data_IF_558347701795
#
_entry.id   IF_558347701795
#
_cell.length_a   1.000
_cell.length_b   1.000
_cell.length_c   1.000
_cell.angle_alpha   90.00
_cell.angle_beta   90.00
_cell.angle_gamma   90.00
#
_symmetry.space_group_name_H-M   'P 1'
#
loop_
_entity.id
_entity.type
_entity.pdbx_description
1 polymer ?
#
# COMPACT_ATOMS: atom_id res chain seq x y z
N UNK A 1 2.59 -9.04 -21.09
CA UNK A 1 1.42 -8.47 -19.95
C UNK A 1 1.33 -8.66 -18.75
N UNK A 2 1.33 -8.12 -17.85
CA UNK A 2 1.95 -7.88 -16.36
C UNK A 2 0.48 -8.91 -15.92
N UNK A 3 0.55 -9.87 -15.48
CA UNK A 3 -0.42 -10.33 -14.63
C UNK A 3 -0.59 -10.59 -13.12
N UNK A 4 -1.61 -9.60 -12.70
CA UNK A 4 -1.45 -9.29 -11.04
C UNK A 4 -2.68 -10.07 -10.40
N UNK A 5 -1.97 -10.82 -9.27
CA UNK A 5 -3.29 -11.58 -8.72
C UNK A 5 -3.32 -11.19 -7.37
N UNK A 6 -4.80 -11.30 -6.94
CA UNK A 6 -4.78 -10.62 -5.45
C UNK A 6 -6.13 -11.32 -5.34
N UNK A 7 -6.67 -11.20 -3.66
CA UNK A 7 -7.71 -11.44 -2.91
C UNK A 7 -9.20 -11.59 -3.79
N UNK A 8 -9.58 -12.36 -3.92
CA UNK A 8 -11.42 -11.80 -4.64
C UNK A 8 -12.41 -10.84 -3.79
N UNK A 9 -11.53 -10.34 -2.60
CA UNK A 9 -12.75 -9.18 -2.00
C UNK A 9 -12.42 -7.88 -2.54
N UNK A 10 -13.18 -7.13 -1.67
CA UNK A 10 -12.85 -5.56 -2.68
C UNK A 10 -12.74 -5.17 -3.95
N UNK A 11 -13.54 -6.11 -4.71
CA UNK A 11 -13.09 -6.49 -5.95
C UNK A 11 -13.15 -5.05 -7.45
N UNK A 12 -13.84 -3.86 -6.98
CA UNK A 12 -14.04 -2.48 -7.34
C UNK A 12 -12.90 -2.09 -6.63
N UNK A 13 -13.27 -2.06 -5.55
CA UNK A 13 -11.79 -0.90 -5.35
C UNK A 13 -10.13 -1.49 -5.91
N UNK A 14 -10.15 -2.84 -5.13
CA UNK A 14 -8.95 -3.15 -6.03
C UNK A 14 -8.20 -2.98 -7.59
N UNK A 15 -9.68 -3.23 -8.72
CA UNK A 15 -10.14 -2.99 -9.80
C UNK A 15 -9.72 -1.55 -10.01
N UNK A 16 -10.12 -0.90 -9.35
CA UNK A 16 -9.63 0.92 -8.97
C UNK A 16 -8.78 1.26 -9.08
N UNK A 17 -8.08 0.41 -8.15
CA UNK A 17 -6.48 1.03 -7.76
C UNK A 17 -5.16 0.62 -8.37
N UNK A 18 -5.24 -0.74 -8.48
CA UNK A 18 -4.82 -1.40 -9.52
C UNK A 18 -4.49 -0.57 -11.43
N UNK A 19 -5.78 -0.44 -11.76
CA UNK A 19 -5.86 0.14 -12.74
C UNK A 19 -5.19 2.03 -12.67
N UNK A 20 -5.53 2.59 -11.63
CA UNK A 20 -5.09 3.83 -11.70
C UNK A 20 -3.69 3.67 -11.50
N UNK A 21 -3.08 3.11 -10.99
CA UNK A 21 -1.61 2.96 -10.48
C UNK A 21 -0.84 2.88 -11.57
N UNK A 22 -1.74 1.40 -12.25
CA UNK A 22 -0.23 0.12 -13.25
C UNK A 22 -1.16 1.43 -14.81
N UNK A 23 -1.81 1.19 -15.03
CA UNK A 23 -2.37 2.01 -16.71
C UNK A 23 -2.41 3.29 -16.62
N UNK A 24 -3.07 3.98 -15.55
CA UNK A 24 -3.56 5.45 -15.71
C UNK A 24 -2.41 6.47 -15.48
N UNK A 25 -1.69 5.74 -14.31
CA UNK A 25 -0.12 6.62 -13.79
C UNK A 25 0.83 5.97 -14.71
N UNK A 26 1.33 4.91 -14.93
CA UNK A 26 2.58 4.08 -15.18
C UNK A 26 2.48 3.62 -16.98
N UNK A 27 0.80 4.03 -17.45
CA UNK A 27 1.04 2.87 -18.81
C UNK A 27 1.15 1.77 -19.17
N UNK A 28 1.34 1.00 -17.92
CA UNK A 28 1.27 -0.39 -17.71
C UNK A 28 0.01 -1.36 -17.79
N UNK A 29 -0.24 -2.29 -19.00
CA UNK A 29 -1.26 -2.99 -19.03
C UNK A 29 -0.90 -4.16 -18.44
N UNK A 30 -1.91 -4.47 -17.68
CA UNK A 30 -1.83 -5.82 -16.85
C UNK A 30 -3.18 -6.62 -16.62
N UNK A 31 -3.42 -7.63 -16.79
CA UNK A 31 -4.32 -8.59 -16.31
C UNK A 31 -4.51 -9.16 -14.65
N UNK A 32 -6.01 -8.93 -14.43
CA UNK A 32 -5.75 -8.61 -13.25
C UNK A 32 -6.63 -10.12 -13.19
N UNK A 33 -6.07 -11.09 -11.69
CA UNK A 33 -6.72 -12.37 -11.39
C UNK A 33 -7.22 -12.65 -10.32
N UNK A 34 -8.15 -12.61 -9.87
CA UNK A 34 -9.30 -12.63 -8.20
C UNK A 34 -8.84 -14.32 -7.88
N UNK A 35 -8.05 -14.32 -6.51
CA UNK A 35 -8.25 -15.79 -6.52
C UNK A 35 -7.86 -15.29 -5.22
N UNK A 36 -7.75 -16.55 -3.91
CA UNK A 36 -8.13 -16.65 -2.35
C UNK A 36 -6.50 -16.57 -1.82
N UNK A 37 -5.99 -15.84 -1.52
CA UNK A 37 -4.58 -14.97 -1.12
C UNK A 37 -4.56 -14.15 -0.23
N UNK A 38 -3.39 -13.78 0.24
CA UNK A 38 -3.53 -12.88 1.70
C UNK A 38 -1.93 -11.55 1.20
N UNK A 39 -1.66 -11.81 -0.36
CA UNK A 39 -0.85 -10.63 -0.69
C UNK A 39 -0.81 -10.32 -1.95
N UNK A 40 -0.22 -9.54 -2.88
CA UNK A 40 -0.35 -9.23 -4.49
C UNK A 40 0.31 -9.64 -4.58
N UNK A 41 0.38 -10.33 -6.20
CA UNK A 41 1.52 -11.08 -6.11
C UNK A 41 1.24 -10.19 -8.37
N UNK A 42 2.30 -10.05 -8.59
CA UNK A 42 3.10 -9.45 -10.02
C UNK A 42 4.23 -10.74 -10.61
N UNK A 43 3.21 -11.02 -11.54
CA UNK A 43 4.12 -11.83 -12.27
C UNK A 43 4.34 -11.90 -13.88
N UNK A 44 4.92 -12.47 -14.71
CA UNK A 44 5.03 -12.33 -16.40
C UNK A 44 4.19 -13.41 -16.86
N UNK A 45 3.32 -13.24 -17.56
CA UNK A 45 2.42 -14.42 -18.10
C UNK A 45 3.29 -15.45 -19.20
N UNK A 46 4.48 -15.26 -19.22
CA UNK A 46 5.27 -15.61 -20.23
C UNK A 46 6.77 -16.94 -20.11
N UNK A 47 6.61 -16.91 -18.45
CA UNK A 47 7.44 -17.92 -18.35
C UNK A 47 7.03 -18.64 -17.03
N UNK A 48 7.57 -20.01 -16.74
CA UNK A 48 7.19 -21.12 -15.48
C UNK A 48 8.60 -21.13 -15.08
N UNK A 49 9.50 -19.87 -15.21
CA UNK A 49 10.43 -19.83 -14.28
C UNK A 49 10.69 -18.16 -14.14
N UNK A 50 9.36 -17.33 -14.19
CA UNK A 50 9.69 -15.86 -14.07
C UNK A 50 9.64 -15.74 -12.71
N UNK A 51 10.86 -14.40 -12.59
CA UNK A 51 10.72 -13.68 -11.12
C UNK A 51 9.31 -13.29 -11.12
N UNK A 52 9.07 -13.17 -9.74
CA UNK A 52 7.78 -12.43 -9.33
C UNK A 52 8.22 -11.69 -8.26
N UNK A 53 7.17 -10.24 -8.01
CA UNK A 53 7.23 -9.62 -6.67
C UNK A 53 5.64 -9.99 -6.03
N UNK A 54 6.06 -10.69 -4.71
CA UNK A 54 4.94 -10.39 -4.19
C UNK A 54 5.07 -8.86 -2.90
N UNK A 55 3.92 -8.41 -2.98
CA UNK A 55 3.34 -6.92 -2.40
C UNK A 55 2.44 -7.15 -1.03
N UNK A 56 2.36 -6.93 -0.17
CA UNK A 56 1.70 -7.02 1.20
C UNK A 56 0.53 -6.41 0.97
N UNK A 57 -0.48 -7.08 1.04
CA UNK A 57 -2.21 -6.73 1.22
C UNK A 57 -2.70 -7.13 2.40
N UNK A 58 -2.91 -5.54 2.90
CA UNK A 58 -3.59 -5.17 4.12
C UNK A 58 -4.45 -4.75 4.69
N UNK A 59 -5.06 -3.47 3.52
CA UNK A 59 -6.08 -2.68 3.63
C UNK A 59 -7.36 -3.58 3.16
N UNK A 60 -7.17 -4.15 2.26
CA UNK A 60 -8.28 -5.17 1.39
C UNK A 60 -8.28 -6.29 2.41
N UNK A 61 -7.44 -6.49 3.56
CA UNK A 61 -7.31 -7.74 4.30
C UNK A 61 -8.63 -7.62 5.11
N UNK A 62 -9.01 -6.50 5.79
CA UNK A 62 -9.97 -5.94 6.67
C UNK A 62 -10.48 -7.04 6.41
N UNK A 63 -11.65 -7.55 7.62
CA UNK A 63 -13.14 -8.12 7.27
C UNK A 63 -14.25 -6.95 7.10
N UNK A 64 -15.28 -7.86 6.55
CA UNK A 64 -16.22 -6.47 5.78
C UNK A 64 -17.01 -5.94 6.82
N UNK A 65 -17.15 -6.67 8.24
CA UNK A 65 -17.53 -6.13 9.28
C UNK A 65 -17.08 -4.69 10.07
N UNK A 66 -15.49 -4.86 9.93
CA UNK A 66 -14.61 -4.32 10.16
C UNK A 66 -14.03 -2.97 9.18
N UNK A 67 -14.61 -3.24 8.11
CA UNK A 67 -14.08 -2.11 6.65
C UNK A 67 -15.26 -0.88 6.68
N UNK A 68 -14.53 0.52 6.59
CA UNK A 68 -15.15 1.56 6.87
C UNK A 68 -15.16 2.25 8.72
N UNK A 69 -14.27 1.27 9.61
CA UNK A 69 -14.42 1.53 11.13
C UNK A 69 -12.72 2.09 11.04
N UNK A 70 -12.59 2.33 12.49
CA UNK A 70 -11.22 2.77 13.00
C UNK A 70 -10.27 1.84 12.89
N UNK A 71 -10.90 0.37 13.38
CA UNK A 71 -10.19 -0.76 13.07
C UNK A 71 -8.81 -0.99 11.65
N UNK A 72 -10.07 -0.23 10.46
CA UNK A 72 -9.29 -0.58 9.43
C UNK A 72 -8.09 1.07 8.84
N UNK A 73 -8.21 1.70 10.22
CA UNK A 73 -7.45 2.99 9.75
C UNK A 73 -5.75 2.76 10.07
N UNK A 74 -5.22 3.36 9.75
CA UNK A 74 -3.51 2.78 9.81
C UNK A 74 -3.17 3.47 11.31
N UNK A 75 -2.40 2.34 12.08
CA UNK A 75 -2.20 2.43 13.39
C UNK A 75 -1.36 3.83 13.52
N UNK A 76 -1.05 4.58 14.11
CA UNK A 76 -0.59 5.83 14.45
C UNK A 76 -0.09 5.75 16.11
N UNK A 77 1.41 5.79 15.69
CA UNK A 77 2.32 6.69 14.92
C UNK A 77 2.31 5.85 14.03
N UNK A 78 2.66 5.83 12.75
CA UNK A 78 3.20 5.43 11.27
C UNK A 78 4.77 4.81 12.14
N UNK A 79 4.80 3.77 11.43
CA UNK A 79 6.53 3.10 10.98
C UNK A 79 7.12 4.05 10.27
N UNK A 80 8.20 3.92 10.30
CA UNK A 80 9.29 4.86 9.27
C UNK A 80 10.22 4.06 9.05
N UNK A 81 10.17 3.64 7.49
CA UNK A 81 11.23 3.16 6.81
C UNK A 81 12.49 3.73 7.00
N UNK A 82 13.74 3.70 6.91
CA UNK A 82 14.79 4.27 6.20
C UNK A 82 15.82 3.47 5.25
N UNK A 83 15.22 4.14 4.17
CA UNK A 83 15.15 2.96 2.53
C UNK A 83 16.84 3.20 2.47
N UNK A 84 17.84 4.12 3.03
CA UNK A 84 19.46 4.19 2.67
C UNK A 84 19.76 2.57 2.60
N UNK A 85 19.12 2.07 3.64
CA UNK A 85 19.98 0.50 3.97
C UNK A 85 19.99 -0.35 3.13
N UNK A 86 18.26 -0.25 2.25
CA UNK A 86 18.33 -1.52 1.08
C UNK A 86 18.28 -1.11 -0.01
N UNK A 87 17.58 0.05 -0.22
CA UNK A 87 17.49 0.59 -1.55
C UNK A 87 18.05 1.92 -1.61
N UNK A 88 19.45 1.97 -1.71
CA UNK A 88 19.98 3.13 -1.55
C UNK A 88 20.10 4.09 -3.05
N UNK A 89 20.09 3.27 -4.12
CA UNK A 89 19.91 4.19 -5.99
C UNK A 89 18.26 4.51 -5.81
N UNK A 90 17.78 4.26 -5.00
CA UNK A 90 15.99 5.11 -5.24
C UNK A 90 16.32 6.64 -4.94
N UNK A 91 15.92 7.20 -6.10
CA UNK A 91 15.83 8.90 -5.92
C UNK A 91 14.62 9.16 -4.92
N UNK A 92 14.48 8.98 -3.77
CA UNK A 92 13.22 9.78 -2.89
C UNK A 92 13.40 10.99 -2.33
N UNK A 93 12.29 11.95 -2.06
CA UNK A 93 12.50 13.22 -1.50
C UNK A 93 13.04 13.03 -0.21
N UNK A 94 12.63 12.05 0.47
CA UNK A 94 13.37 11.66 1.69
C UNK A 94 13.38 10.27 1.74
N UNK A 95 14.64 9.89 2.64
CA UNK A 95 14.52 8.29 2.79
C UNK A 95 13.66 7.65 3.97
N UNK A 96 13.60 8.68 4.85
CA UNK A 96 12.61 8.52 6.10
C UNK A 96 11.48 8.06 5.15
N UNK A 97 11.04 6.91 4.67
CA UNK A 97 9.35 6.94 4.31
C UNK A 97 8.24 6.25 5.18
N UNK A 98 7.34 7.20 5.72
CA UNK A 98 6.10 6.43 6.62
C UNK A 98 5.15 5.80 5.89
N UNK A 99 5.31 4.48 6.73
CA UNK A 99 4.66 3.39 6.53
C UNK A 99 3.05 3.21 7.01
N UNK A 100 2.17 3.92 5.62
CA UNK A 100 0.73 4.21 6.22
C UNK A 100 0.37 2.45 6.41
N UNK A 101 0.56 1.29 4.98
CA UNK A 101 0.15 0.01 5.45
C UNK A 101 1.10 -0.61 5.29
N UNK A 102 1.84 -1.77 6.55
CA UNK A 102 3.15 -2.66 5.95
C UNK A 102 3.21 -3.73 6.76
N UNK A 103 3.74 -4.82 6.31
CA UNK A 103 4.62 -5.71 7.28
C UNK A 103 5.75 -5.29 7.25
N UNK A 104 6.30 -5.13 8.48
CA UNK A 104 8.05 -5.53 8.85
C UNK A 104 8.41 -6.85 8.14
N UNK A 105 9.38 -6.88 7.62
CA UNK A 105 10.12 -8.20 7.18
C UNK A 105 11.43 -8.78 7.61
N UNK A 106 12.04 -7.96 8.49
CA UNK A 106 13.04 -8.19 8.79
C UNK A 106 13.12 -9.30 10.10
N UNK A 107 14.16 -10.12 10.23
CA UNK A 107 14.01 -11.42 11.52
C UNK A 107 14.35 -10.90 12.44
N UNK A 108 14.97 -9.88 12.94
CA UNK A 108 15.96 -9.83 13.98
C UNK A 108 15.24 -8.77 14.68
N UNK A 109 14.13 -7.48 14.35
CA UNK A 109 13.74 -6.22 14.92
C UNK A 109 14.58 -5.21 15.33
N UNK A 110 15.90 -5.47 14.82
CA UNK A 110 17.36 -4.70 14.65
C UNK A 110 17.21 -3.63 13.76
N UNK A 111 16.71 -4.23 13.08
CA UNK A 111 17.10 -3.13 11.61
C UNK A 111 15.54 -2.97 10.80
N UNK A 112 14.67 -2.29 10.94
CA UNK A 112 12.75 -2.24 10.00
C UNK A 112 13.42 -2.15 8.57
N UNK A 113 13.00 -3.83 8.06
CA UNK A 113 13.20 -3.63 6.62
C UNK A 113 11.70 -4.29 6.02
N UNK A 114 11.36 -3.68 4.98
CA UNK A 114 10.27 -4.10 4.03
C UNK A 114 10.23 -4.26 2.83
N UNK A 115 11.57 -4.63 2.17
CA UNK A 115 12.08 -5.59 1.26
C UNK A 115 12.98 -6.54 1.76
N UNK A 116 12.14 -7.85 1.36
CA UNK A 116 13.53 -9.03 0.58
C UNK A 116 13.54 -9.62 -0.26
N UNK A 117 14.76 -10.90 -0.31
CA UNK A 117 14.76 -11.37 -1.84
C UNK A 117 14.23 -12.70 -1.03
N UNK A 118 13.20 -13.74 -2.04
CA UNK A 118 12.98 -14.53 -1.84
C UNK A 118 13.14 -15.55 -2.76
N UNK A 119 13.12 -16.74 -2.69
CA UNK A 119 13.05 -17.93 -3.88
C UNK A 119 12.95 -17.58 -5.09
N UNK A 120 11.47 -16.85 -5.28
CA UNK A 120 11.36 -16.87 -6.65
C UNK A 120 10.72 -15.29 -6.89
N UNK A 121 11.69 -14.52 -6.33
CA UNK A 121 11.93 -13.30 -6.42
C UNK A 121 11.79 -11.66 -5.53
N UNK A 122 10.92 -11.15 -5.17
CA UNK A 122 10.97 -10.12 -4.18
C UNK A 122 9.63 -10.33 -2.91
N UNK A 123 9.68 -9.96 -1.99
CA UNK A 123 8.60 -9.66 -1.23
C UNK A 123 8.79 -8.07 -0.56
N UNK A 124 8.05 -7.20 -0.79
CA UNK A 124 7.69 -6.00 -0.52
C UNK A 124 6.40 -5.96 0.86
N UNK A 125 6.97 -5.98 1.76
CA UNK A 125 6.22 -5.49 3.28
C UNK A 125 5.31 -4.37 3.09
N UNK A 126 5.49 -3.56 1.95
CA UNK A 126 4.52 -2.08 2.13
C UNK A 126 3.29 -2.92 1.26
N UNK A 127 2.14 -1.99 1.21
CA UNK A 127 0.79 -2.43 0.99
C UNK A 127 0.79 -1.66 -0.15
N UNK A 128 1.24 -1.62 -0.83
CA UNK A 128 1.40 0.00 -2.07
C UNK A 128 -0.37 0.13 -2.41
N UNK A 129 -0.89 -0.95 -2.80
CA UNK A 129 -2.42 -0.27 -3.61
C UNK A 129 -3.20 0.05 -2.12
N UNK A 130 -3.32 -0.71 -0.93
CA UNK A 130 -4.54 -0.02 -0.07
C UNK A 130 -3.29 1.20 0.74
N UNK A 131 -2.38 1.27 0.62
CA UNK A 131 -1.80 2.70 1.16
C UNK A 131 -2.75 4.08 0.19
N UNK A 132 -2.19 3.69 -1.21
CA UNK A 132 -2.69 4.13 -2.48
C UNK A 132 -4.22 4.39 -3.02
N UNK A 133 -4.82 3.83 -2.30
CA UNK A 133 -6.81 3.57 -2.42
C UNK A 133 -6.93 4.75 -1.47
N UNK A 134 -6.21 4.37 0.19
CA UNK A 134 -6.70 4.90 1.38
C UNK A 134 -6.22 6.74 0.88
N UNK A 135 -5.20 7.48 0.74
CA UNK A 135 -4.76 8.22 0.21
C UNK A 135 -5.49 8.98 -0.91
N UNK A 136 -6.20 8.00 -2.08
CA UNK A 136 -6.73 8.88 -3.20
C UNK A 136 -8.25 9.19 -2.94
N UNK A 137 -8.73 7.89 -2.14
CA UNK A 137 -10.00 8.13 -2.19
C UNK A 137 -10.36 8.97 -1.17
N UNK A 138 -9.68 9.31 -0.17
CA UNK A 138 -9.44 10.20 0.90
C UNK A 138 -10.09 9.07 2.47
N UNK A 139 -10.42 7.80 2.18
CA UNK A 139 -10.90 6.20 3.13
C UNK A 139 -10.98 7.49 4.66
N UNK A 140 -10.08 8.02 5.34
CA UNK A 140 -10.40 8.49 6.23
C UNK A 140 -10.68 9.48 6.42
N UNK A 141 -11.77 9.91 5.93
CA UNK A 141 -12.83 10.99 5.64
C UNK A 141 -14.05 9.68 5.96
N UNK A 142 -14.33 9.42 5.83
CA UNK A 142 -15.61 8.66 5.71
C UNK A 142 -15.40 7.79 7.33
N UNK A 143 -14.37 7.15 7.85
CA UNK A 143 -14.54 6.59 8.72
C UNK A 143 -14.33 7.63 10.15
N UNK A 144 -14.23 8.91 10.43
CA UNK A 144 -13.54 9.95 11.28
C UNK A 144 -14.73 10.64 11.27
N UNK A 145 -15.19 11.28 11.85
CA UNK A 145 -16.29 11.97 12.24
C UNK A 145 -16.09 13.54 12.71
N UNK A 146 -14.91 14.14 11.93
CA UNK A 146 -14.36 15.18 12.37
C UNK A 146 -14.71 16.02 11.26
N UNK A 147 -15.31 17.28 11.40
CA UNK A 147 -15.73 18.38 10.70
C UNK A 147 -15.69 19.81 11.29
N UNK A 148 -15.27 20.70 10.06
CA UNK A 148 -15.33 21.62 9.93
C UNK A 148 -16.41 22.68 10.57
N UNK A 149 -16.94 23.73 10.36
CA UNK A 149 -18.19 24.91 10.34
C UNK A 149 -18.78 24.42 8.70
N UNK A 150 -18.21 23.98 7.82
CA UNK A 150 -18.21 24.33 6.37
C UNK A 150 -18.84 22.60 6.45
N UNK A 151 -18.46 22.06 6.97
CA UNK A 151 -19.17 19.95 6.92
C UNK A 151 -17.86 19.25 5.88
N UNK A 152 -16.59 20.25 6.10
CA UNK A 152 -15.98 19.64 5.69
C UNK A 152 -14.58 18.68 6.39
N UNK A 153 -13.52 18.03 6.24
CA UNK A 153 -12.41 16.81 6.75
C UNK A 153 -11.71 17.79 6.76
N UNK A 154 -11.10 18.34 8.27
CA UNK A 154 -10.22 19.39 8.02
C UNK A 154 -8.85 18.60 7.86
N UNK A 155 -7.71 19.70 6.93
CA UNK A 155 -6.46 18.62 6.67
C UNK A 155 -5.69 18.93 8.02
N UNK A 156 -5.94 19.58 9.12
CA UNK A 156 -5.17 19.17 10.25
C UNK A 156 -5.61 17.60 11.05
N UNK A 157 -6.91 17.35 10.44
CA UNK A 157 -7.30 15.80 10.90
C UNK A 157 -6.58 14.69 10.19
N UNK A 158 -6.20 14.73 9.11
CA UNK A 158 -5.69 13.97 8.03
C UNK A 158 -4.64 13.33 8.70
N UNK A 159 -4.20 11.96 8.24
CA UNK A 159 -3.11 11.33 9.02
C UNK A 159 -1.47 11.85 8.33
N UNK A 160 -2.04 12.10 6.98
CA UNK A 160 -0.79 13.33 6.33
C UNK A 160 -0.28 14.49 7.00
N UNK A 161 -0.69 15.32 7.59
CA UNK A 161 -1.00 16.51 8.89
C UNK A 161 -0.33 15.66 10.59
N UNK A 162 -1.00 14.65 10.51
CA UNK A 162 -0.42 14.52 12.23
C UNK A 162 0.91 13.55 11.92
N UNK A 163 1.12 12.61 10.93
CA UNK A 163 2.35 11.89 10.72
C UNK A 163 3.02 12.89 9.76
N UNK A 164 3.18 14.45 9.73
CA UNK A 164 3.96 15.43 9.81
C UNK A 164 4.62 14.85 7.64
N UNK A 165 3.66 14.50 6.86
CA UNK A 165 3.86 14.12 5.29
C UNK A 165 2.96 14.71 4.53
N UNK A 166 2.50 15.27 4.85
CA UNK A 166 1.15 16.70 4.33
C UNK A 166 1.46 17.37 3.02
N UNK A 167 3.18 17.83 3.18
CA UNK A 167 4.27 18.79 2.07
C UNK A 167 4.80 18.01 1.22
N UNK A 168 4.81 16.16 1.63
CA UNK A 168 5.36 15.05 0.75
C UNK A 168 4.83 14.56 -0.28
N UNK A 169 4.70 14.05 -1.25
CA UNK A 169 4.55 12.74 -1.80
C UNK A 169 4.91 11.72 -1.71
N UNK A 170 4.18 10.99 -1.13
CA UNK A 170 4.27 9.35 -0.88
C UNK A 170 3.81 8.18 -1.53
N UNK A 171 2.85 8.69 -2.21
CA UNK A 171 2.37 7.41 -3.56
C UNK A 171 3.31 8.14 -5.01
#
# INVERSE_FOLDING_TARGET
MLTIHVHNRYVPERSYIIQTLLHDFLGINSEIIFEERKDVLIGENSNSNGRAVRIADILFQTPENQWLTQTSLPKQPLPIWDTTKTCSDVILVSSNLPIIYGNEVSANGLNKDYLVETPDGLYLGLDIFGSAFFMLTRYEELVKPDRDQHDRFSATASLAYQEGFLDRPII
#
